data_IF_602162757708
#
_entry.id   IF_602162757708
#
_cell.length_a   1.000
_cell.length_b   1.000
_cell.length_c   1.000
_cell.angle_alpha   90.00
_cell.angle_beta   90.00
_cell.angle_gamma   90.00
#
_symmetry.space_group_name_H-M   'P 1'
#
loop_
_entity.id
_entity.type
_entity.pdbx_description
1 polymer ?
#
# COMPACT_ATOMS: atom_id res chain seq x y z
N UNK A 1 -39.70 59.36 68.11
CA UNK A 1 -38.43 59.05 69.06
C UNK A 1 -37.03 59.03 67.63
N UNK A 2 -36.46 59.89 67.76
CA UNK A 2 -35.13 60.22 66.98
C UNK A 2 -34.20 59.40 68.05
N UNK A 3 -32.71 58.96 67.64
CA UNK A 3 -31.98 59.36 66.38
C UNK A 3 -31.28 58.05 66.18
N UNK A 4 -30.22 57.77 65.17
CA UNK A 4 -28.83 58.52 64.76
C UNK A 4 -27.69 57.31 63.54
N UNK A 5 -27.47 58.36 62.78
CA UNK A 5 -26.00 58.16 62.58
C UNK A 5 -25.77 56.52 61.66
N UNK A 6 -25.43 57.41 60.04
CA UNK A 6 -24.62 57.85 59.70
C UNK A 6 -23.35 56.73 59.69
N UNK A 7 -22.80 56.76 58.41
CA UNK A 7 -21.34 56.47 57.38
C UNK A 7 -20.92 55.99 56.67
N UNK A 8 -21.29 56.86 55.82
CA UNK A 8 -19.82 56.65 54.24
C UNK A 8 -18.98 55.35 54.07
N UNK A 9 -18.64 54.93 53.35
CA UNK A 9 -17.51 53.90 52.98
C UNK A 9 -17.44 53.57 51.68
N UNK A 10 -16.84 54.19 50.84
CA UNK A 10 -16.04 53.78 49.37
C UNK A 10 -15.45 52.56 48.98
N UNK A 11 -15.58 51.59 48.16
CA UNK A 11 -14.83 50.32 48.03
C UNK A 11 -13.43 50.26 48.35
N UNK A 12 -13.16 48.56 48.36
CA UNK A 12 -11.42 48.50 47.40
C UNK A 12 -11.80 47.12 46.55
N UNK A 13 -11.26 47.18 45.25
CA UNK A 13 -10.71 46.02 44.71
C UNK A 13 -9.75 45.28 45.04
N UNK A 14 -9.53 44.45 44.71
CA UNK A 14 -8.10 43.67 44.56
C UNK A 14 -8.11 42.17 45.31
N UNK A 15 -7.94 41.02 45.22
CA UNK A 15 -6.79 40.10 45.75
C UNK A 15 -7.53 39.03 44.87
N UNK A 16 -6.35 38.01 43.87
CA UNK A 16 -5.55 36.78 43.89
C UNK A 16 -6.63 35.86 44.36
N UNK A 17 -7.31 34.96 43.39
CA UNK A 17 -7.25 33.84 43.67
C UNK A 17 -6.79 33.49 42.36
N UNK A 18 -5.45 32.90 42.22
CA UNK A 18 -4.97 32.01 41.24
C UNK A 18 -5.55 30.64 41.80
N UNK A 19 -6.72 30.18 41.17
CA UNK A 19 -6.89 28.54 40.96
C UNK A 19 -6.01 27.84 39.99
N UNK A 20 -5.13 27.13 40.22
CA UNK A 20 -4.10 26.59 39.30
C UNK A 20 -4.69 25.62 38.37
N UNK A 21 -3.84 25.88 37.20
CA UNK A 21 -3.83 24.99 35.90
C UNK A 21 -3.32 23.54 36.34
N UNK A 22 -5.17 23.14 36.56
CA UNK A 22 -5.00 21.37 36.32
C UNK A 22 -4.52 21.10 34.22
N UNK A 23 -3.45 21.52 34.69
CA UNK A 23 -2.69 20.07 33.04
C UNK A 23 -3.60 19.51 33.04
N UNK A 24 -4.88 19.49 32.20
CA UNK A 24 -5.30 18.17 31.26
C UNK A 24 -4.54 17.71 30.70
N UNK A 25 -3.72 17.02 30.95
CA UNK A 25 -2.70 15.93 30.13
C UNK A 25 -3.83 15.52 28.78
N UNK A 26 -3.48 16.47 27.99
CA UNK A 26 -4.12 15.86 26.54
C UNK A 26 -3.29 15.14 26.09
N UNK A 27 -3.66 13.74 26.44
CA UNK A 27 -3.50 12.48 25.69
C UNK A 27 -3.47 12.67 24.50
N UNK A 28 -2.51 12.88 24.16
CA UNK A 28 -2.32 12.80 21.85
C UNK A 28 -3.09 12.23 21.83
N UNK A 29 -4.43 12.25 21.08
CA UNK A 29 -5.13 11.95 20.37
C UNK A 29 -4.11 11.05 19.22
N UNK A 30 -4.17 9.69 19.46
CA UNK A 30 -3.20 9.04 18.19
C UNK A 30 -4.43 9.35 17.46
N UNK A 31 -4.46 10.31 15.92
CA UNK A 31 -5.35 9.87 15.36
C UNK A 31 -4.97 8.85 14.26
N UNK A 32 -6.28 8.16 14.66
CA UNK A 32 -6.05 6.86 13.58
C UNK A 32 -5.71 7.31 12.37
N UNK A 33 -4.63 7.31 11.22
CA UNK A 33 -4.26 7.54 10.45
C UNK A 33 -4.95 7.23 9.33
N UNK A 34 -5.19 8.28 8.54
CA UNK A 34 -6.29 8.00 7.36
C UNK A 34 -5.62 6.62 6.52
N UNK A 35 -6.31 6.07 5.71
CA UNK A 35 -6.13 5.17 4.29
C UNK A 35 -4.80 5.40 4.08
N UNK A 36 -5.24 6.90 3.42
CA UNK A 36 -4.16 7.34 2.06
C UNK A 36 -2.41 7.23 3.09
N UNK A 37 -2.80 8.15 4.16
CA UNK A 37 -1.40 7.84 5.14
C UNK A 37 -0.82 6.71 5.67
N UNK A 38 -1.58 5.63 6.04
CA UNK A 38 -1.55 4.75 5.98
C UNK A 38 -0.60 3.54 4.85
N UNK A 39 -1.03 3.66 3.87
CA UNK A 39 -0.30 2.94 2.64
C UNK A 39 0.08 3.92 1.49
N UNK A 40 0.00 5.13 1.58
CA UNK A 40 0.75 5.87 0.42
C UNK A 40 1.82 7.16 1.39
N UNK A 41 1.51 6.96 2.74
CA UNK A 41 2.99 8.44 3.40
C UNK A 41 4.41 8.11 3.25
N UNK A 42 4.39 7.37 3.36
CA UNK A 42 6.51 7.19 2.54
C UNK A 42 6.57 6.70 1.21
N UNK A 43 5.70 7.38 0.54
CA UNK A 43 5.65 7.11 -0.62
C UNK A 43 6.90 8.28 -1.13
N UNK A 44 7.78 8.27 -1.44
CA UNK A 44 8.91 9.14 -2.17
C UNK A 44 8.59 9.53 -3.42
N UNK A 45 8.07 10.60 -4.14
CA UNK A 45 7.88 10.98 -5.16
C UNK A 45 8.72 12.48 -5.78
N UNK A 46 9.67 12.34 -4.96
CA UNK A 46 10.68 13.47 -5.17
C UNK A 46 10.23 15.12 -4.94
N UNK A 47 8.95 15.20 -4.17
CA UNK A 47 8.34 16.38 -3.81
C UNK A 47 7.37 15.79 -2.51
N UNK A 48 7.66 16.42 -1.09
CA UNK A 48 6.87 16.20 0.13
C UNK A 48 4.81 16.57 -0.49
N UNK A 49 4.78 17.45 -1.34
CA UNK A 49 3.47 17.75 -1.54
C UNK A 49 3.15 16.55 -2.87
N UNK A 50 4.02 16.24 -3.38
CA UNK A 50 3.24 15.16 -4.30
C UNK A 50 2.84 14.09 -3.19
N UNK A 51 3.47 13.85 -2.43
CA UNK A 51 3.09 12.84 -1.26
C UNK A 51 1.84 12.54 -0.79
N UNK A 52 1.94 13.92 0.17
CA UNK A 52 0.47 14.49 0.47
C UNK A 52 -0.88 14.77 -0.44
N UNK A 53 -1.14 14.85 -2.15
CA UNK A 53 -1.64 15.06 -2.96
C UNK A 53 -1.85 13.55 -3.04
N UNK A 54 -1.25 12.64 -2.76
CA UNK A 54 -1.70 10.85 -3.24
C UNK A 54 -2.01 10.62 -2.17
N UNK A 55 -1.77 10.95 -0.63
CA UNK A 55 -2.83 10.80 0.40
C UNK A 55 -4.09 11.18 0.20
N UNK A 56 -3.87 12.33 -0.15
CA UNK A 56 -5.71 13.25 -0.33
C UNK A 56 -6.67 12.33 -1.36
N UNK A 57 -5.99 12.07 -2.30
CA UNK A 57 -6.15 11.12 -3.64
C UNK A 57 -6.55 10.02 -3.06
N UNK A 58 -5.87 9.02 -2.72
CA UNK A 58 -6.37 8.10 -2.25
C UNK A 58 -7.45 7.60 -0.76
N UNK A 59 -7.60 8.67 -0.30
CA UNK A 59 -8.71 8.93 0.54
C UNK A 59 -10.09 9.78 -0.27
N UNK A 60 -10.12 10.21 -0.66
CA UNK A 60 -11.17 10.30 -1.72
C UNK A 60 -11.74 9.13 -2.32
N UNK A 61 -10.64 8.53 -3.34
CA UNK A 61 -11.28 7.53 -4.03
C UNK A 61 -11.54 6.41 -2.91
N UNK A 62 -11.32 5.96 -1.37
CA UNK A 62 -11.57 5.13 -0.71
C UNK A 62 -12.67 4.87 -0.13
N UNK A 63 -13.64 6.85 0.15
CA UNK A 63 -14.40 7.26 0.63
C UNK A 63 -15.52 7.14 -0.42
N UNK A 64 -15.48 7.08 -1.43
CA UNK A 64 -16.33 6.56 -2.65
C UNK A 64 -15.70 5.59 -4.01
N UNK A 65 -15.21 4.32 -3.80
CA UNK A 65 -14.79 3.63 -4.55
C UNK A 65 -15.52 3.20 -5.92
N UNK A 66 -16.83 3.62 -6.23
CA UNK A 66 -17.67 3.55 -7.43
C UNK A 66 -17.53 4.79 -7.76
N UNK A 67 -18.07 4.95 -9.27
CA UNK A 67 -18.14 6.28 -9.93
C UNK A 67 -17.09 7.06 -10.65
N UNK A 68 -16.95 8.02 -11.14
CA UNK A 68 -16.05 8.52 -11.77
C UNK A 68 -15.11 9.12 -11.26
N UNK A 69 -14.09 9.79 -11.74
CA UNK A 69 -13.43 10.53 -10.88
C UNK A 69 -13.31 12.07 -10.79
N UNK A 70 -14.16 12.33 -11.84
CA UNK A 70 -14.93 14.08 -11.15
C UNK A 70 -15.82 13.82 -10.21
N UNK A 71 -16.77 12.74 -10.08
CA UNK A 71 -17.54 12.71 -8.72
C UNK A 71 -16.46 12.02 -7.45
N UNK A 72 -15.36 11.47 -7.79
CA UNK A 72 -14.34 11.12 -6.25
C UNK A 72 -13.78 12.46 -6.29
N UNK A 73 -13.80 13.46 -6.94
CA UNK A 73 -12.79 14.60 -6.92
C UNK A 73 -13.26 15.65 -6.54
N UNK A 74 -13.99 16.05 -5.68
CA UNK A 74 -15.14 17.07 -4.86
C UNK A 74 -15.00 18.82 -5.50
N UNK A 75 -13.90 19.06 -6.17
CA UNK A 75 -14.03 20.30 -7.06
C UNK A 75 -12.98 19.61 -8.58
N UNK A 76 -13.32 20.80 -9.45
CA UNK A 76 -12.58 20.33 -10.82
C UNK A 76 -11.10 21.33 -10.20
N UNK A 77 -10.50 22.00 -8.97
CA UNK A 77 -9.70 22.44 -8.82
C UNK A 77 -9.12 21.11 -8.54
N UNK A 78 -9.52 20.25 -7.47
CA UNK A 78 -9.06 18.99 -7.24
C UNK A 78 -9.07 17.79 -7.98
N UNK A 79 -9.21 17.48 -9.13
CA UNK A 79 -9.16 16.66 -10.24
C UNK A 79 -8.63 17.23 -11.35
N UNK A 80 -8.35 18.04 -11.57
CA UNK A 80 -6.72 19.29 -12.11
C UNK A 80 -5.74 18.57 -11.59
N UNK A 81 -5.78 18.45 -9.99
CA UNK A 81 -4.65 18.80 -9.12
C UNK A 81 -4.03 17.20 -9.33
N UNK A 82 -4.82 16.04 -9.32
CA UNK A 82 -4.86 14.54 -9.64
C UNK A 82 -4.37 14.04 -10.80
N UNK A 83 -4.65 15.17 -11.79
CA UNK A 83 -4.30 14.83 -13.40
C UNK A 83 -2.81 15.39 -13.16
N UNK A 84 -2.49 16.77 -12.93
CA UNK A 84 -1.38 17.12 -12.59
C UNK A 84 -0.17 16.11 -12.22
N UNK A 85 -0.57 15.22 -10.96
CA UNK A 85 0.02 14.70 -10.51
C UNK A 85 0.18 13.15 -11.18
N UNK A 86 -0.55 12.71 -11.93
CA UNK A 86 -0.07 11.51 -12.71
C UNK A 86 0.55 11.97 -14.06
N UNK A 87 0.26 13.02 -14.60
CA UNK A 87 1.70 13.48 -15.38
C UNK A 87 3.41 13.81 -14.90
N UNK A 88 3.18 13.53 -13.94
CA UNK A 88 4.71 13.92 -13.21
C UNK A 88 5.90 12.43 -13.36
N UNK A 89 6.55 12.52 -13.83
CA UNK A 89 7.76 11.70 -14.72
C UNK A 89 8.19 10.86 -12.94
N UNK A 90 8.24 11.41 -12.32
CA UNK A 90 8.87 10.85 -10.79
C UNK A 90 7.50 9.79 -10.42
N UNK A 91 6.16 10.14 -10.39
CA UNK A 91 5.16 9.14 -9.91
C UNK A 91 5.20 8.31 -10.95
N UNK A 92 5.49 6.96 -10.52
CA UNK A 92 5.58 5.91 -11.38
C UNK A 92 5.28 4.83 -10.81
N UNK A 93 4.08 3.56 -11.32
CA UNK A 93 3.25 2.55 -10.27
C UNK A 93 4.44 2.30 -9.21
N UNK A 94 5.38 1.92 -9.59
CA UNK A 94 6.33 1.37 -8.50
C UNK A 94 6.88 2.41 -7.38
N UNK A 95 6.95 3.69 -7.40
CA UNK A 95 7.12 4.64 -6.25
C UNK A 95 5.83 4.58 -5.93
N UNK A 96 5.31 4.57 -6.27
CA UNK A 96 3.74 4.66 -5.47
C UNK A 96 2.87 3.39 -5.16
N UNK A 97 3.37 1.81 -5.14
CA UNK A 97 3.20 0.49 -4.95
C UNK A 97 4.14 0.79 -3.76
N UNK A 98 5.39 1.04 -3.60
CA UNK A 98 6.30 0.49 -2.87
C UNK A 98 5.83 1.13 -1.14
N UNK A 99 5.33 1.87 -1.02
CA UNK A 99 5.21 1.91 0.68
C UNK A 99 4.10 1.25 0.78
N UNK A 100 3.20 0.92 0.20
CA UNK A 100 1.95 -0.03 0.23
C UNK A 100 2.30 -1.64 0.22
N UNK A 101 3.70 -2.08 -0.23
CA UNK A 101 4.09 -3.28 -0.54
C UNK A 101 4.89 -3.81 1.22
N UNK A 102 5.67 -2.10 1.02
CA UNK A 102 6.13 -2.22 2.67
C UNK A 102 5.40 -2.58 3.98
N UNK A 103 4.04 -2.11 4.00
CA UNK A 103 3.02 -1.72 4.70
C UNK A 103 2.69 -3.66 4.53
N UNK A 104 2.58 -4.06 3.56
CA UNK A 104 1.97 -5.90 3.31
C UNK A 104 3.29 -6.32 4.08
N UNK A 105 4.31 -6.19 3.51
CA UNK A 105 5.85 -6.92 4.51
C UNK A 105 5.31 -6.85 5.75
N UNK A 106 5.40 -5.58 6.42
CA UNK A 106 5.66 -5.26 7.81
C UNK A 106 4.34 -6.53 8.61
N UNK A 107 3.31 -6.42 7.83
CA UNK A 107 2.01 -7.08 8.71
C UNK A 107 2.24 -8.86 8.35
N UNK A 108 3.25 -9.18 7.29
CA UNK A 108 3.59 -10.48 7.50
C UNK A 108 4.34 -10.85 8.21
N UNK A 109 5.61 -9.98 8.30
CA UNK A 109 6.49 -10.20 9.86
C UNK A 109 5.59 -10.14 10.93
N UNK A 110 5.04 -9.37 11.39
CA UNK A 110 4.03 -9.58 12.73
C UNK A 110 3.55 -10.55 12.78
N UNK A 111 2.80 -11.17 11.66
CA UNK A 111 1.66 -12.12 11.47
C UNK A 111 2.15 -13.44 11.70
N UNK A 112 1.22 -14.10 13.16
CA UNK A 112 1.94 -15.46 13.66
C UNK A 112 1.16 -16.31 12.82
N UNK A 113 2.42 -17.39 11.98
CA UNK A 113 2.19 -18.40 11.23
C UNK A 113 2.40 -18.40 9.84
N UNK A 114 2.06 -19.13 8.68
CA UNK A 114 1.85 -19.12 7.48
C UNK A 114 1.09 -18.28 6.40
N UNK A 115 1.48 -17.46 5.74
CA UNK A 115 0.97 -17.07 5.05
C UNK A 115 0.81 -17.79 3.51
N UNK A 116 -0.25 -17.31 2.58
CA UNK A 116 -0.39 -18.10 1.72
C UNK A 116 -0.52 -16.81 0.11
N UNK A 117 0.52 -16.68 -0.47
CA UNK A 117 0.60 -16.02 -1.67
C UNK A 117 0.03 -16.33 -2.59
N UNK A 118 -1.33 -15.89 -3.04
CA UNK A 118 -1.88 -16.21 -4.43
C UNK A 118 -1.89 -15.06 -5.47
N UNK A 119 -1.28 -15.81 -6.43
CA UNK A 119 -1.07 -15.24 -8.05
C UNK A 119 -2.19 -15.09 -9.25
N UNK A 120 -2.57 -14.61 -9.60
CA UNK A 120 -3.15 -14.37 -10.88
C UNK A 120 -3.31 -13.18 -11.53
N UNK A 121 -3.54 -13.33 -13.08
CA UNK A 121 -3.56 -12.37 -14.33
C UNK A 121 -4.80 -11.84 -14.60
N UNK A 122 -4.93 -10.48 -14.35
CA UNK A 122 -6.37 -10.13 -15.12
C UNK A 122 -5.57 -9.31 -16.14
N UNK A 123 -6.66 -9.34 -17.12
CA UNK A 123 -6.49 -7.98 -18.13
C UNK A 123 -7.10 -6.96 -18.05
N UNK A 124 -6.24 -5.91 -18.49
CA UNK A 124 -6.98 -4.69 -18.31
C UNK A 124 -7.30 -4.24 -19.80
N UNK A 125 -8.76 -4.10 -20.41
CA UNK A 125 -8.70 -3.89 -21.95
C UNK A 125 -9.03 -2.13 -21.93
N UNK A 126 -8.02 -1.84 -22.79
CA UNK A 126 -8.22 -0.46 -23.09
C UNK A 126 -8.57 -0.46 -24.62
N UNK A 127 -9.05 -1.29 -25.49
CA UNK A 127 -9.46 -1.22 -26.99
C UNK A 127 -9.78 -0.28 -27.31
N UNK A 128 -11.24 0.62 -26.83
CA UNK A 128 -11.28 1.99 -27.61
C UNK A 128 -10.70 3.25 -26.78
N UNK A 129 -9.70 3.23 -25.90
CA UNK A 129 -9.13 4.32 -25.31
C UNK A 129 -7.66 5.31 -26.60
N UNK A 130 -7.63 5.17 -27.52
CA UNK A 130 -6.64 5.42 -28.66
C UNK A 130 -6.05 6.02 -28.11
N UNK A 131 -5.86 6.97 -27.22
CA UNK A 131 -4.97 7.94 -26.69
C UNK A 131 -3.52 7.74 -25.66
N UNK A 132 -4.50 6.56 -24.89
CA UNK A 132 -3.23 5.41 -24.02
C UNK A 132 -2.07 4.69 -25.25
N UNK A 133 -0.78 5.25 -25.08
CA UNK A 133 0.52 4.53 -26.12
C UNK A 133 0.39 3.00 -25.26
N UNK A 134 1.18 2.88 -25.59
CA UNK A 134 2.27 1.36 -24.80
C UNK A 134 1.14 0.56 -24.68
N UNK A 135 0.06 0.16 -25.09
CA UNK A 135 -1.25 -1.12 -24.82
C UNK A 135 -0.42 -2.38 -26.42
N UNK A 136 -0.69 -3.15 -25.29
CA UNK A 136 0.04 -4.68 -25.91
C UNK A 136 -1.38 -5.55 -26.58
N UNK A 137 -1.11 -6.69 -27.40
CA UNK A 137 -2.48 -7.27 -27.66
C UNK A 137 -3.00 -8.49 -26.41
N UNK A 138 -4.03 -8.60 -26.11
CA UNK A 138 -4.67 -8.83 -25.14
C UNK A 138 -5.83 -10.38 -25.66
N UNK A 139 -6.43 -10.70 -24.95
CA UNK A 139 -7.30 -12.24 -25.54
C UNK A 139 -6.80 -12.57 -26.55
N UNK A 140 -7.75 -13.16 -27.41
CA UNK A 140 -7.08 -13.54 -28.46
C UNK A 140 -7.02 -12.88 -29.71
N UNK A 141 -6.37 -11.66 -29.66
CA UNK A 141 -5.94 -10.58 -30.25
C UNK A 141 -6.89 -9.56 -31.15
N UNK A 142 -8.14 -9.79 -30.72
CA UNK A 142 -9.31 -8.17 -30.96
C UNK A 142 -8.75 -7.15 -30.20
N UNK A 143 -8.11 -7.41 -28.67
CA UNK A 143 -8.47 -6.47 -27.72
C UNK A 143 -6.80 -5.81 -27.62
N UNK A 144 -6.74 -4.78 -27.01
CA UNK A 144 -5.76 -3.65 -26.47
C UNK A 144 -5.83 -3.46 -25.40
N UNK A 145 -4.47 -3.55 -24.33
CA UNK A 145 -4.22 -3.60 -23.02
C UNK A 145 -3.02 -3.76 -22.38
N UNK A 146 -2.80 -4.07 -21.13
CA UNK A 146 -2.45 -4.66 -20.08
C UNK A 146 -2.16 -5.96 -19.25
N UNK A 147 -1.81 -6.41 -18.80
CA UNK A 147 -1.72 -7.84 -18.16
C UNK A 147 -1.38 -7.31 -16.99
N UNK A 148 -2.20 -7.27 -15.48
CA UNK A 148 -2.02 -6.67 -14.01
C UNK A 148 -1.92 -8.36 -13.52
N UNK A 149 -0.49 -8.93 -13.26
CA UNK A 149 -0.23 -9.73 -12.66
C UNK A 149 -0.06 -9.19 -10.74
N UNK A 150 -1.17 -9.84 -10.16
CA UNK A 150 -1.27 -9.28 -8.82
C UNK A 150 -0.81 -10.68 -7.65
N UNK A 151 -0.19 -10.06 -7.13
CA UNK A 151 0.09 -11.13 -5.58
C UNK A 151 -0.69 -10.95 -4.63
N UNK A 152 -1.26 -11.67 -4.26
CA UNK A 152 -2.49 -11.45 -3.41
C UNK A 152 -1.82 -12.01 -1.93
N UNK A 153 -2.16 -11.75 -0.61
CA UNK A 153 -0.92 -12.43 0.58
C UNK A 153 -2.31 -12.41 1.38
N UNK A 154 -2.98 -14.08 2.04
CA UNK A 154 -3.96 -14.05 2.64
C UNK A 154 -3.79 -14.35 3.81
N UNK A 155 -4.39 -14.68 4.92
CA UNK A 155 -4.29 -15.34 6.20
C UNK A 155 -5.46 -16.87 5.39
N UNK A 156 -5.31 -17.94 5.53
CA UNK A 156 -6.04 -19.20 5.15
C UNK A 156 -6.24 -19.81 6.58
N UNK A 157 -6.42 -19.18 7.63
CA UNK A 157 -7.10 -19.73 8.79
C UNK A 157 -8.22 -18.93 9.37
N UNK A 158 -7.53 -17.56 9.12
CA UNK A 158 -8.92 -16.30 9.02
C UNK A 158 -9.50 -16.23 8.02
N UNK A 159 -9.00 -16.55 6.80
CA UNK A 159 -9.71 -16.37 5.72
C UNK A 159 -9.80 -14.81 5.28
N UNK A 160 -8.62 -14.03 5.88
CA UNK A 160 -8.32 -12.32 6.09
C UNK A 160 -7.09 -12.25 4.85
N UNK A 161 -7.55 -11.04 4.40
CA UNK A 161 -6.64 -10.27 3.18
C UNK A 161 -5.33 -9.70 4.04
N UNK A 162 -4.10 -9.98 3.81
CA UNK A 162 -3.15 -8.95 4.55
C UNK A 162 -3.02 -8.05 4.03
N UNK A 163 -3.04 -7.98 2.81
CA UNK A 163 -2.65 -7.19 1.52
C UNK A 163 -2.20 -7.58 -0.02
N UNK A 164 -1.38 -6.61 -0.71
CA UNK A 164 -1.41 -6.49 -1.92
C UNK A 164 0.76 -6.67 -2.04
N UNK A 165 0.75 -8.11 -2.13
CA UNK A 165 2.47 -8.70 -2.04
C UNK A 165 3.46 -8.29 -3.09
N UNK A 166 2.48 -8.03 -4.38
CA UNK A 166 2.99 -7.60 -5.53
C UNK A 166 2.08 -6.94 -6.50
N UNK A 167 2.44 -6.16 -7.49
CA UNK A 167 1.33 -6.08 -9.03
C UNK A 167 2.88 -5.52 -9.85
N UNK A 168 2.05 -6.32 -10.77
CA UNK A 168 3.35 -5.98 -12.32
C UNK A 168 2.06 -5.71 -13.01
N UNK A 169 2.55 -4.66 -13.98
CA UNK A 169 1.50 -4.37 -15.38
C UNK A 169 2.60 -4.83 -16.42
N UNK A 170 1.99 -5.86 -17.19
CA UNK A 170 2.85 -6.21 -18.25
C UNK A 170 2.10 -5.75 -19.67
N UNK A 171 3.16 -5.02 -20.63
CA UNK A 171 2.34 -4.98 -21.76
C UNK A 171 2.93 -5.91 -22.64
N UNK A 172 2.05 -6.64 -23.32
CA UNK A 172 2.47 -7.47 -24.26
C UNK A 172 3.32 -7.16 -25.94
N UNK A 173 4.73 -7.77 -25.98
CA UNK A 173 5.54 -6.72 -27.14
C UNK A 173 4.55 -7.19 -28.35
N UNK A 174 4.79 -6.16 -29.38
CA UNK A 174 4.35 -6.46 -30.85
C UNK A 174 5.52 -7.61 -31.36
N UNK A 175 5.02 -8.35 -31.46
CA UNK A 175 6.08 -9.75 -32.09
C UNK A 175 5.66 -10.37 -33.42
N UNK A 176 6.68 -10.92 -34.14
CA UNK A 176 6.89 -11.37 -35.58
C UNK A 176 6.21 -12.58 -35.89
N UNK A 177 5.08 -13.03 -36.80
CA UNK A 177 4.51 -13.97 -36.91
C UNK A 177 4.90 -15.00 -37.64
N UNK A 178 5.88 -15.33 -37.55
CA UNK A 178 7.10 -16.41 -37.29
C UNK A 178 8.54 -16.12 -36.74
N UNK A 179 8.32 -16.08 -35.41
CA UNK A 179 9.08 -16.48 -34.65
C UNK A 179 8.97 -17.76 -33.78
N UNK A 180 10.11 -18.60 -33.75
CA UNK A 180 10.78 -20.01 -33.43
C UNK A 180 10.10 -19.91 -31.70
N UNK A 181 10.12 -21.11 -31.51
CA UNK A 181 10.06 -21.67 -29.69
C UNK A 181 11.32 -21.59 -28.98
N UNK A 182 12.19 -21.28 -29.42
CA UNK A 182 13.43 -20.80 -29.11
C UNK A 182 13.65 -19.70 -28.69
N UNK A 183 13.55 -18.90 -29.63
CA UNK A 183 13.39 -17.51 -29.79
C UNK A 183 12.30 -16.53 -28.72
N UNK A 184 10.97 -17.48 -28.64
CA UNK A 184 10.07 -16.89 -27.63
C UNK A 184 10.64 -17.17 -26.12
N UNK A 185 10.90 -18.54 -26.26
CA UNK A 185 11.52 -19.25 -24.49
C UNK A 185 13.04 -17.60 -24.24
N UNK A 186 13.57 -17.70 -25.33
CA UNK A 186 14.98 -16.41 -24.76
C UNK A 186 14.59 -15.59 -24.89
N UNK A 187 13.08 -15.11 -24.85
CA UNK A 187 12.92 -13.39 -24.43
C UNK A 187 12.49 -13.02 -22.97
N UNK A 188 13.09 -11.92 -22.91
CA UNK A 188 13.47 -11.47 -21.49
C UNK A 188 11.60 -10.73 -20.81
N UNK A 189 11.08 -10.98 -21.65
CA UNK A 189 9.37 -10.27 -21.75
C UNK A 189 8.45 -11.43 -21.77
N UNK A 190 8.91 -12.59 -21.96
CA UNK A 190 7.73 -13.71 -21.67
C UNK A 190 6.97 -13.58 -20.46
N UNK A 191 5.89 -13.75 -21.01
CA UNK A 191 4.81 -14.07 -19.50
C UNK A 191 5.37 -14.95 -18.77
N UNK A 192 5.82 -16.19 -18.56
CA UNK A 192 6.19 -17.33 -17.92
C UNK A 192 7.08 -16.70 -17.02
N UNK A 193 7.82 -15.56 -17.07
CA UNK A 193 8.73 -14.93 -16.09
C UNK A 193 7.87 -13.85 -15.11
N UNK A 194 6.52 -13.41 -15.38
CA UNK A 194 6.10 -12.70 -14.57
C UNK A 194 5.66 -13.75 -13.35
N UNK A 195 5.46 -15.24 -13.10
CA UNK A 195 5.57 -15.89 -12.53
C UNK A 195 7.07 -16.24 -11.66
N UNK A 196 8.07 -16.16 -12.43
CA UNK A 196 9.35 -16.24 -12.17
C UNK A 196 9.85 -14.29 -11.19
N UNK A 197 9.90 -14.21 -11.61
CA UNK A 197 10.56 -12.46 -11.43
C UNK A 197 10.44 -12.68 -10.22
N UNK A 198 8.58 -13.61 -9.57
CA UNK A 198 8.62 -13.12 -7.59
C UNK A 198 9.44 -14.31 -7.22
N UNK A 199 9.86 -15.56 -7.53
CA UNK A 199 10.52 -15.93 -7.25
C UNK A 199 11.67 -15.52 -6.06
N UNK A 200 12.47 -14.23 -6.52
CA UNK A 200 13.88 -14.14 -6.48
C UNK A 200 13.30 -12.49 -5.17
N UNK A 201 12.09 -12.04 -5.44
CA UNK A 201 12.15 -11.46 -3.67
C UNK A 201 11.30 -12.27 -3.33
N UNK A 202 10.65 -13.27 -3.21
CA UNK A 202 9.86 -14.05 -2.06
C UNK A 202 11.21 -14.52 -1.53
N UNK A 203 12.38 -15.07 -1.84
CA UNK A 203 13.53 -15.83 -1.21
C UNK A 203 14.14 -14.43 -0.90
N UNK A 204 14.34 -13.85 -1.14
CA UNK A 204 15.19 -12.68 0.06
C UNK A 204 14.52 -12.39 0.93
N UNK A 205 13.20 -12.05 0.59
CA UNK A 205 12.26 -11.89 2.07
C UNK A 205 12.14 -13.15 2.57
N UNK A 206 12.06 -14.01 2.65
CA UNK A 206 12.38 -15.44 3.31
C UNK A 206 13.24 -15.44 3.87
N UNK A 207 14.45 -15.04 3.11
CA UNK A 207 15.86 -15.08 4.19
C UNK A 207 16.15 -13.71 4.91
N UNK A 208 15.59 -12.91 4.97
CA UNK A 208 15.49 -11.25 5.66
C UNK A 208 14.67 -11.91 6.97
N UNK A 209 13.52 -12.49 6.57
CA UNK A 209 12.55 -12.68 7.92
C UNK A 209 13.40 -13.88 8.57
N UNK A 210 13.95 -14.96 8.09
CA UNK A 210 14.97 -15.73 8.56
C UNK A 210 15.85 -15.66 9.05
N UNK A 211 16.79 -14.24 8.89
CA UNK A 211 17.95 -13.54 9.17
C UNK A 211 17.40 -12.90 10.80
N UNK A 212 16.35 -11.90 10.36
CA UNK A 212 16.03 -10.97 11.53
C UNK A 212 15.06 -11.98 12.98
N UNK A 213 15.02 -12.94 12.68
CA UNK A 213 14.84 -14.22 13.72
C UNK A 213 16.08 -14.85 14.46
N UNK A 214 17.03 -14.70 13.81
CA UNK A 214 18.39 -15.34 14.03
C UNK A 214 19.02 -14.28 14.49
N UNK A 215 18.95 -13.02 14.70
CA UNK A 215 19.39 -11.38 15.28
C UNK A 215 18.38 -11.35 16.69
N UNK A 216 17.43 -11.79 16.86
CA UNK A 216 16.80 -11.89 17.71
C UNK A 216 17.09 -13.25 18.79
N UNK A 217 17.93 -12.72 19.86
CA UNK A 217 18.47 -13.57 20.70
C UNK A 217 17.38 -14.66 21.80
N UNK A 218 16.60 -15.24 21.62
CA UNK A 218 15.42 -16.13 22.35
C UNK A 218 16.34 -16.97 23.63
N UNK A 219 15.53 -16.49 24.50
CA UNK A 219 15.94 -16.79 25.66
C UNK A 219 16.10 -18.33 25.97
N UNK A 220 17.20 -18.70 26.90
CA UNK A 220 17.65 -20.24 26.56
C UNK A 220 16.81 -20.40 27.62
N UNK A 221 15.89 -21.91 26.79
CA UNK A 221 15.34 -22.97 28.00
C UNK A 221 14.17 -23.12 27.41
N UNK A 222 13.81 -23.58 25.81
CA UNK A 222 12.79 -24.47 25.43
C UNK A 222 12.68 -25.85 24.66
N UNK A 223 12.58 -26.99 24.95
CA UNK A 223 12.59 -28.18 25.03
C UNK A 223 12.27 -28.60 23.60
N UNK A 224 14.03 -28.73 22.87
CA UNK A 224 13.66 -29.63 21.76
C UNK A 224 12.83 -30.65 21.27
N UNK A 225 11.50 -30.65 20.79
CA UNK A 225 11.43 -31.58 20.08
C UNK A 225 10.57 -31.44 18.32
N UNK A 226 10.79 -32.42 17.41
CA UNK A 226 10.37 -32.48 16.21
C UNK A 226 10.65 -31.77 15.03
N UNK A 227 12.10 -31.80 14.15
CA UNK A 227 12.44 -32.08 13.18
C UNK A 227 11.85 -33.17 12.48
N UNK A 228 10.51 -32.16 11.55
CA UNK A 228 9.91 -32.76 10.89
C UNK A 228 9.70 -32.04 9.35
N UNK A 229 10.26 -32.00 8.44
CA UNK A 229 9.69 -31.52 6.69
C UNK A 229 9.33 -30.18 6.36
N UNK A 230 10.64 -29.08 6.00
CA UNK A 230 10.51 -28.99 5.14
C UNK A 230 10.54 -29.67 3.78
N UNK A 231 9.58 -29.84 2.95
CA UNK A 231 9.68 -30.29 1.78
C UNK A 231 8.98 -29.04 0.74
N UNK A 232 9.55 -27.99 0.75
CA UNK A 232 9.38 -27.18 -1.00
C UNK A 232 10.40 -28.15 -2.18
N UNK A 233 9.91 -28.97 -2.14
CA UNK A 233 10.71 -30.07 -3.53
C UNK A 233 9.96 -29.71 -4.69
N UNK A 234 10.46 -28.88 -5.87
CA UNK A 234 9.89 -28.41 -7.02
C UNK A 234 10.26 -29.97 -7.88
N UNK A 235 9.03 -30.64 -7.64
CA UNK A 235 8.77 -31.33 -8.72
C UNK A 235 8.55 -31.27 -10.04
N UNK A 236 9.23 -31.21 -11.07
CA UNK A 236 9.20 -30.66 -12.36
C UNK A 236 7.87 -32.14 -13.15
N UNK A 237 7.26 -32.03 -13.32
CA UNK A 237 6.47 -32.67 -14.51
C UNK A 237 5.96 -31.47 -15.75
N UNK A 238 6.75 -31.58 -16.27
CA UNK A 238 6.20 -31.02 -17.81
C UNK A 238 5.72 -32.27 -18.72
N UNK A 239 4.18 -32.37 -18.73
CA UNK A 239 3.64 -32.92 -19.98
C UNK A 239 2.92 -32.19 -20.56
#
# INVERSE_FOLDING_TARGET
MSPRLSRSGRSPTVSDRKTEAGQECSAARVEARTFGELHFGDADLGDVRRTKRLIRIADAIMRHPGGSLPEKMGSPGELEAMYHLMKCREVTHARMLAPHLALTRKKIAEHDGFVLAIHDTTELDFTTRESLADRGQIGNGSHQGWLCHNTLIVDPVQREVIGLGNQILHCRPITQKKETVAEKRNREDRESLLWMMKKLLMSVIALLIRLSFWNTKLPVGAPLLCDRLMIVRPLWVMR
#
